data_IF_991957822697
#
_entry.id   IF_991957822697
#
_cell.length_a   1.000
_cell.length_b   1.000
_cell.length_c   1.000
_cell.angle_alpha   90.00
_cell.angle_beta   90.00
_cell.angle_gamma   90.00
#
_symmetry.space_group_name_H-M   'P 1'
#
loop_
_entity.id
_entity.type
_entity.pdbx_description
1 polymer ?
#
# COMPACT_ATOMS: atom_id res chain seq x y z
N UNK A 1 10.83 -4.11 11.87
CA UNK A 1 9.96 -4.74 11.75
C UNK A 1 9.06 -4.34 10.62
N UNK A 2 8.50 -5.53 9.84
CA UNK A 2 7.81 -5.23 8.38
C UNK A 2 6.54 -5.33 8.72
N UNK A 3 5.74 -4.34 8.41
CA UNK A 3 4.68 -4.44 8.40
C UNK A 3 3.76 -4.85 7.36
N UNK A 4 3.26 -5.82 7.26
CA UNK A 4 2.44 -6.64 6.42
C UNK A 4 1.08 -6.57 6.57
N UNK A 5 0.40 -5.75 5.17
CA UNK A 5 -0.67 -5.35 4.92
C UNK A 5 -1.36 -6.79 4.26
N UNK A 6 -1.56 -7.77 4.85
CA UNK A 6 -2.38 -8.72 4.25
C UNK A 6 -4.08 -8.10 4.69
N UNK A 7 -4.63 -8.63 3.64
CA UNK A 7 -6.43 -8.56 3.89
C UNK A 7 -7.26 -7.60 3.30
N UNK A 8 -7.09 -7.25 1.91
CA UNK A 8 -7.79 -6.37 1.09
C UNK A 8 -8.45 -7.20 0.12
N UNK A 9 -9.49 -7.90 0.62
CA UNK A 9 -10.28 -8.73 -0.20
C UNK A 9 -11.49 -7.48 -0.71
N UNK A 10 -10.95 -7.09 -1.98
CA UNK A 10 -12.62 -6.24 -2.57
C UNK A 10 -12.48 -5.27 -2.12
N UNK A 11 -11.10 -4.31 -2.73
CA UNK A 11 -11.13 -2.88 -2.36
C UNK A 11 -11.27 -2.07 -3.59
N UNK A 12 -12.99 -2.27 -4.04
CA UNK A 12 -13.12 -1.69 -5.32
C UNK A 12 -14.02 -0.46 -4.81
N UNK A 13 -14.10 0.15 -3.74
CA UNK A 13 -14.63 1.48 -3.49
C UNK A 13 -14.37 2.14 -2.25
N UNK A 14 -14.57 3.62 -2.69
CA UNK A 14 -13.70 4.77 -2.09
C UNK A 14 -13.32 4.65 -1.05
N UNK A 15 -14.51 4.28 -0.15
CA UNK A 15 -13.79 4.47 1.35
C UNK A 15 -13.47 3.30 1.99
N UNK A 16 -12.77 2.29 1.38
CA UNK A 16 -11.96 0.61 1.51
C UNK A 16 -10.76 1.25 1.11
N UNK A 17 -10.48 2.13 0.27
CA UNK A 17 -9.13 2.19 -0.88
C UNK A 17 -8.84 3.48 0.27
N UNK A 18 -9.71 4.59 0.93
CA UNK A 18 -8.99 5.29 1.33
C UNK A 18 -8.40 5.03 3.25
N UNK A 19 -9.42 4.15 3.83
CA UNK A 19 -8.86 3.04 4.75
C UNK A 19 -7.71 2.35 4.50
N UNK A 20 -7.23 1.82 3.06
CA UNK A 20 -6.20 1.26 3.22
C UNK A 20 -4.66 2.36 3.08
N UNK A 21 -4.70 3.14 2.50
CA UNK A 21 -4.30 4.48 2.09
C UNK A 21 -3.32 5.18 3.92
N UNK A 22 -5.24 4.76 4.29
CA UNK A 22 -4.18 5.84 6.04
C UNK A 22 -3.84 4.63 6.78
N UNK A 23 -4.34 3.48 6.61
CA UNK A 23 -3.26 2.06 7.23
C UNK A 23 -1.68 2.56 6.58
N UNK A 24 -1.23 2.23 5.16
CA UNK A 24 -0.63 1.97 4.32
C UNK A 24 0.13 3.68 5.21
N UNK A 25 -0.39 4.96 5.25
CA UNK A 25 0.50 6.23 5.58
C UNK A 25 1.35 5.69 7.28
N UNK A 26 0.39 5.35 7.84
CA UNK A 26 0.80 5.05 9.20
C UNK A 26 1.76 3.83 9.56
N UNK A 27 1.69 2.96 8.60
CA UNK A 27 2.73 1.90 8.37
C UNK A 27 4.23 1.72 8.34
N UNK A 28 4.13 3.14 7.35
CA UNK A 28 5.34 3.81 6.37
C UNK A 28 6.01 4.65 7.55
N UNK A 29 5.53 5.33 8.76
CA UNK A 29 6.04 6.19 9.37
C UNK A 29 6.57 4.99 10.70
N UNK A 30 6.59 3.76 10.60
CA UNK A 30 6.65 2.80 11.42
C UNK A 30 7.40 1.74 11.21
N UNK A 31 8.25 1.68 9.83
CA UNK A 31 8.68 1.05 8.92
C UNK A 31 8.81 0.32 7.84
N UNK A 32 9.31 -0.54 7.18
CA UNK A 32 9.09 -1.51 6.18
C UNK A 32 8.06 -1.49 6.07
N UNK A 33 7.47 -1.45 4.88
CA UNK A 33 6.16 -1.66 4.08
C UNK A 33 5.93 -2.48 2.95
N UNK A 34 5.30 -4.29 2.88
CA UNK A 34 4.93 -4.72 1.97
C UNK A 34 3.19 -4.74 1.18
N UNK A 35 2.95 -4.31 -0.26
CA UNK A 35 1.60 -4.46 -0.25
C UNK A 35 1.58 -5.22 -1.87
N UNK A 36 -0.05 -5.79 -1.94
CA UNK A 36 -0.14 -6.64 -2.69
C UNK A 36 -0.21 -5.89 -4.22
N UNK A 37 0.36 -6.43 -5.10
CA UNK A 37 0.26 -5.58 -6.77
C UNK A 37 -1.00 -5.75 -7.26
N UNK A 38 -1.87 -6.98 -7.60
CA UNK A 38 -3.17 -7.40 -8.03
C UNK A 38 -4.07 -6.76 -7.59
N UNK A 39 -3.92 -5.65 -6.42
CA UNK A 39 -5.47 -5.60 -6.09
C UNK A 39 -5.07 -3.72 -6.31
N UNK A 40 -4.10 -3.31 -7.07
CA UNK A 40 -3.87 -1.99 -7.32
C UNK A 40 -3.88 -1.13 -9.27
N UNK A 41 -3.95 -2.40 -9.75
CA UNK A 41 -4.76 -2.60 -10.99
C UNK A 41 -6.05 -1.76 -10.81
N UNK A 42 -6.80 -1.76 -10.37
CA UNK A 42 -8.57 -1.19 -10.18
C UNK A 42 -8.78 -0.33 -8.93
N UNK A 43 -7.46 0.39 -9.33
CA UNK A 43 -7.35 1.41 -8.11
C UNK A 43 -7.70 2.76 -8.86
N UNK A 44 -8.41 3.41 -8.63
CA UNK A 44 -8.56 5.41 -9.71
C UNK A 44 -7.12 5.90 -9.58
N UNK A 45 -6.62 6.44 -10.48
CA UNK A 45 -5.47 7.42 -10.72
C UNK A 45 -5.43 7.94 -9.26
N UNK A 46 -6.37 8.91 -8.69
CA UNK A 46 -6.29 9.30 -7.32
C UNK A 46 -5.68 8.43 -6.19
N UNK A 47 -5.98 7.38 -6.32
CA UNK A 47 -5.22 6.32 -4.97
C UNK A 47 -4.01 5.90 -5.46
N UNK A 48 -3.53 5.60 -6.27
CA UNK A 48 -2.30 5.28 -7.09
C UNK A 48 -1.09 6.36 -6.66
N UNK A 49 -1.57 7.81 -6.97
CA UNK A 49 -0.58 8.93 -6.76
C UNK A 49 -0.75 8.82 -4.93
N UNK A 50 -1.89 8.56 -4.24
CA UNK A 50 -1.17 8.19 -2.99
C UNK A 50 -0.39 7.59 -2.48
N UNK A 51 -0.86 6.26 -3.40
CA UNK A 51 0.49 5.29 -2.99
C UNK A 51 2.04 5.62 -3.69
N UNK A 52 1.83 6.35 -4.24
CA UNK A 52 3.18 6.64 -5.07
C UNK A 52 3.60 7.68 -3.80
N UNK A 53 2.84 8.85 -3.30
CA UNK A 53 3.33 9.19 -2.19
C UNK A 53 3.73 8.64 -1.25
N UNK A 54 3.25 7.25 -0.27
CA UNK A 54 3.57 6.46 0.80
C UNK A 54 4.92 5.70 0.17
N UNK A 55 5.09 5.60 -1.19
CA UNK A 55 6.71 4.74 -1.53
C UNK A 55 7.67 5.80 -0.98
N UNK A 56 7.45 7.18 -1.67
CA UNK A 56 7.74 8.27 -1.54
C UNK A 56 8.94 8.93 0.06
N UNK A 57 7.75 8.66 1.07
CA UNK A 57 7.94 8.78 2.09
C UNK A 57 8.76 7.59 3.15
N UNK A 58 8.38 6.88 2.73
CA UNK A 58 9.53 5.08 3.31
C UNK A 58 10.69 5.65 3.19
N UNK A 59 10.82 5.79 1.17
CA UNK A 59 12.28 6.05 0.82
C UNK A 59 13.02 7.31 1.72
N UNK A 60 12.03 8.16 2.20
CA UNK A 60 12.77 9.23 2.61
C UNK A 60 13.35 9.31 4.00
N UNK A 61 12.74 8.13 4.26
CA UNK A 61 12.82 7.26 5.70
C UNK A 61 14.18 6.40 5.94
N UNK A 62 14.48 6.29 4.75
CA UNK A 62 15.37 4.71 5.23
C UNK A 62 14.34 3.30 4.85
N UNK A 63 13.11 3.44 4.97
CA UNK A 63 12.14 2.04 4.76
C UNK A 63 12.66 1.84 3.97
N UNK A 64 11.66 0.34 3.43
CA UNK A 64 11.80 -0.23 2.33
C UNK A 64 9.99 -0.11 2.11
N UNK A 65 9.97 -0.23 0.89
CA UNK A 65 8.67 -0.26 0.12
C UNK A 65 8.50 -1.32 -1.20
N UNK A 66 8.25 -2.59 -0.81
CA UNK A 66 7.83 -3.03 -1.56
C UNK A 66 6.11 -3.27 -2.18
N UNK A 67 5.99 -3.24 -3.60
CA UNK A 67 4.60 -3.71 -4.43
C UNK A 67 5.08 -5.21 -4.62
N UNK A 68 4.46 -5.77 -4.44
CA UNK A 68 4.90 -7.76 -4.35
C UNK A 68 3.55 -8.30 -5.24
N UNK A 69 3.62 -8.80 -6.87
CA UNK A 69 2.68 -9.51 -7.30
C UNK A 69 2.14 -10.34 -6.68
N UNK A 70 0.67 -11.00 -6.05
CA UNK A 70 0.20 -12.04 -5.95
C UNK A 70 0.91 -13.38 -5.84
N UNK A 71 1.20 -14.06 -5.40
CA UNK A 71 2.13 -15.61 -5.75
C UNK A 71 0.96 -16.28 -6.06
N UNK A 72 1.06 -16.67 -7.93
CA UNK A 72 0.12 -17.26 -7.91
C UNK A 72 0.26 -18.78 -7.53
N UNK A 73 -0.36 -19.17 -6.37
CA UNK A 73 -0.17 -21.00 -6.42
C UNK A 73 -0.62 -22.04 -7.09
#
# INVERSE_FOLDING_TARGET
MITRLVGMENVSHGPEIARVLRQLRLAVFRGDVEVDAARLDSWPPGARLALDQCARRAQARGHRFVVREPVAA
#
